data_IF_470076199302
#
_entry.id   IF_470076199302
#
_cell.length_a   1.000
_cell.length_b   1.000
_cell.length_c   1.000
_cell.angle_alpha   90.00
_cell.angle_beta   90.00
_cell.angle_gamma   90.00
#
_symmetry.space_group_name_H-M   'P 1'
#
loop_
_entity.id
_entity.type
_entity.pdbx_description
1 polymer ?
#
# COMPACT_ATOMS: atom_id res chain seq x y z
N UNK A 1 16.08 -1.97 19.52
CA UNK A 1 15.88 -2.27 21.05
C UNK A 1 15.81 -3.58 20.78
N UNK A 2 16.85 -4.26 21.54
CA UNK A 2 16.83 -5.71 21.80
C UNK A 2 15.84 -5.99 22.73
N UNK A 3 15.45 -7.06 22.67
CA UNK A 3 14.77 -7.77 24.12
C UNK A 3 15.31 -8.70 24.44
N UNK A 4 16.13 -8.75 25.52
CA UNK A 4 16.72 -9.92 25.77
C UNK A 4 15.64 -11.20 26.24
N UNK A 5 15.92 -12.55 25.82
CA UNK A 5 15.37 -13.56 26.03
C UNK A 5 16.37 -13.81 27.79
N UNK A 6 15.34 -13.77 28.53
CA UNK A 6 16.30 -13.99 29.95
C UNK A 6 15.47 -15.78 30.44
N UNK A 7 16.39 -17.06 30.24
CA UNK A 7 16.68 -17.75 29.95
C UNK A 7 16.87 -18.35 31.43
N UNK A 8 15.68 -19.78 32.20
CA UNK A 8 15.94 -20.85 32.85
C UNK A 8 15.79 -22.00 32.74
N UNK A 9 16.12 -23.10 32.66
CA UNK A 9 15.83 -24.58 32.50
C UNK A 9 14.82 -25.51 33.03
N UNK A 10 14.52 -26.18 32.16
CA UNK A 10 13.45 -27.38 32.79
C UNK A 10 13.18 -28.33 31.99
N UNK A 11 13.83 -29.70 32.18
CA UNK A 11 13.69 -30.79 31.39
C UNK A 11 12.33 -31.47 30.91
N UNK A 12 12.59 -31.78 29.09
CA UNK A 12 12.24 -32.89 28.59
C UNK A 12 12.38 -32.59 27.37
N UNK A 13 13.17 -33.88 26.80
CA UNK A 13 13.52 -33.85 25.48
C UNK A 13 12.69 -34.39 24.48
N UNK A 14 11.33 -33.53 24.04
CA UNK A 14 10.37 -34.07 23.17
C UNK A 14 11.48 -33.57 21.58
N UNK A 15 11.15 -35.10 20.96
CA UNK A 15 11.48 -34.63 19.44
C UNK A 15 10.29 -34.50 18.71
N UNK A 16 9.98 -33.47 18.42
CA UNK A 16 8.71 -32.82 17.80
C UNK A 16 9.02 -31.77 17.01
N UNK A 17 8.94 -32.06 15.85
CA UNK A 17 9.21 -31.48 14.51
C UNK A 17 8.63 -30.03 15.26
N UNK A 18 9.54 -28.61 14.93
CA UNK A 18 9.01 -27.44 15.11
C UNK A 18 7.81 -27.07 13.74
N UNK A 19 6.79 -27.43 13.77
CA UNK A 19 5.85 -26.80 12.53
C UNK A 19 5.78 -25.31 13.41
N UNK A 20 6.20 -25.17 12.86
CA UNK A 20 6.25 -23.16 13.06
C UNK A 20 4.80 -22.98 12.73
N UNK A 21 3.55 -23.04 13.57
CA UNK A 21 2.71 -23.15 13.28
C UNK A 21 2.21 -20.90 13.02
N UNK A 22 1.68 -21.06 12.18
CA UNK A 22 1.16 -19.44 11.56
C UNK A 22 0.27 -19.02 12.80
N UNK A 23 0.50 -17.79 13.06
CA UNK A 23 -0.12 -17.76 14.01
C UNK A 23 -1.72 -17.15 13.33
N UNK A 24 -2.29 -16.84 14.48
CA UNK A 24 -4.07 -16.14 13.67
C UNK A 24 -3.68 -15.21 13.42
N UNK A 25 -3.55 -14.36 13.64
CA UNK A 25 -3.23 -12.85 13.50
C UNK A 25 -2.18 -12.89 11.97
N UNK A 26 -1.14 -13.77 11.86
CA UNK A 26 0.00 -13.61 10.68
C UNK A 26 -1.36 -14.38 9.62
N UNK A 27 -1.79 -15.17 9.82
CA UNK A 27 -2.83 -16.06 8.83
C UNK A 27 -3.92 -15.26 8.24
N UNK A 28 -4.74 -14.47 9.47
CA UNK A 28 -4.99 -13.18 9.01
C UNK A 28 -4.54 -11.87 7.99
N UNK A 29 -3.52 -11.47 8.48
CA UNK A 29 -2.79 -10.95 7.43
C UNK A 29 -3.01 -11.54 5.91
N UNK A 30 -2.46 -13.18 6.13
CA UNK A 30 -2.15 -13.65 4.68
C UNK A 30 -3.38 -13.43 3.69
N UNK A 31 -4.59 -13.82 4.52
CA UNK A 31 -5.95 -13.56 4.22
C UNK A 31 -6.22 -12.76 3.25
N UNK A 32 -6.05 -11.59 3.80
CA UNK A 32 -6.08 -10.57 3.67
C UNK A 32 -5.61 -9.79 2.27
N UNK A 33 -4.26 -10.36 2.06
CA UNK A 33 -3.01 -9.57 1.52
C UNK A 33 -3.66 -10.79 0.19
N UNK A 34 -3.84 -12.46 0.46
CA UNK A 34 -4.88 -13.07 -0.96
C UNK A 34 -6.04 -12.76 -1.58
N UNK A 35 -6.54 -12.02 -0.42
CA UNK A 35 -8.31 -11.29 -0.87
C UNK A 35 -8.50 -10.06 -1.86
N UNK A 36 -7.15 -9.29 -1.31
CA UNK A 36 -6.56 -8.26 -1.80
C UNK A 36 -5.68 -8.00 -3.09
N UNK A 37 -5.24 -9.44 -3.51
CA UNK A 37 -3.90 -10.10 -4.28
C UNK A 37 -3.91 -9.48 -5.47
N UNK A 38 -5.55 -9.44 -6.22
CA UNK A 38 -5.49 -9.12 -7.75
C UNK A 38 -6.04 -7.43 -7.66
N UNK A 39 -6.24 -6.81 -6.88
CA UNK A 39 -6.32 -5.16 -6.66
C UNK A 39 -5.23 -4.76 -7.40
N UNK A 40 -4.03 -4.90 -6.95
CA UNK A 40 -3.13 -4.23 -6.72
C UNK A 40 -2.46 -4.24 -8.15
N UNK A 41 -2.18 -5.52 -8.37
CA UNK A 41 -2.05 -5.49 -10.36
C UNK A 41 -2.47 -4.90 -10.55
N UNK A 42 -4.30 -4.83 -10.52
CA UNK A 42 -4.92 -4.33 -11.21
C UNK A 42 -5.15 -2.59 -11.43
N UNK A 43 -4.69 -1.87 -10.30
CA UNK A 43 -4.43 -0.51 -10.00
C UNK A 43 -3.18 -0.26 -10.55
N UNK A 44 -1.74 -0.92 -10.42
CA UNK A 44 -0.87 -0.75 -11.25
C UNK A 44 -1.47 -0.63 -12.92
N UNK A 45 -1.82 -1.63 -13.53
CA UNK A 45 -2.27 -1.70 -14.85
C UNK A 45 -2.93 -0.56 -14.95
N UNK A 46 -3.79 -0.08 -14.48
CA UNK A 46 -4.62 0.84 -14.84
C UNK A 46 -3.87 2.11 -14.65
N UNK A 47 -3.02 2.44 -14.05
CA UNK A 47 -2.08 3.67 -14.00
C UNK A 47 -0.76 3.45 -15.19
N UNK A 48 -0.76 2.78 -16.03
CA UNK A 48 0.37 2.39 -16.77
C UNK A 48 -0.26 2.68 -18.12
N UNK A 49 -2.22 2.06 -17.93
CA UNK A 49 -2.73 2.34 -19.13
C UNK A 49 -2.90 3.93 -19.36
N UNK A 50 -3.01 4.46 -18.57
CA UNK A 50 -3.57 6.11 -18.49
C UNK A 50 -1.94 6.91 -18.71
N UNK A 51 -1.18 6.22 -18.66
CA UNK A 51 0.59 6.79 -18.59
C UNK A 51 0.77 8.05 -17.28
N UNK A 52 -0.14 7.89 -16.25
CA UNK A 52 0.00 8.89 -15.28
C UNK A 52 1.46 8.58 -14.67
N UNK A 53 2.11 7.71 -14.59
CA UNK A 53 3.35 6.92 -14.48
C UNK A 53 4.41 8.00 -15.28
N UNK A 54 3.87 8.22 -16.52
CA UNK A 54 5.13 9.24 -17.15
C UNK A 54 5.16 10.42 -17.09
N UNK A 55 3.54 11.03 -16.41
CA UNK A 55 3.01 12.43 -16.52
C UNK A 55 4.06 12.56 -15.33
N UNK A 56 3.72 11.25 -13.88
CA UNK A 56 4.86 11.77 -12.69
C UNK A 56 5.95 11.93 -12.70
N UNK A 57 6.48 11.68 -13.88
CA UNK A 57 8.26 11.35 -14.16
C UNK A 57 8.76 12.70 -13.70
N UNK A 58 9.28 12.55 -12.32
CA UNK A 58 9.83 13.62 -12.13
C UNK A 58 9.40 15.08 -11.32
N UNK A 59 8.01 14.95 -11.46
CA UNK A 59 6.69 16.13 -10.83
C UNK A 59 6.29 15.50 -9.58
N UNK A 60 6.12 16.30 -8.49
CA UNK A 60 5.02 15.74 -7.82
C UNK A 60 3.96 16.76 -8.48
N UNK A 61 3.06 15.64 -8.56
CA UNK A 61 1.29 16.61 -8.95
C UNK A 61 0.65 15.86 -8.30
N UNK A 62 -0.79 17.01 -8.03
CA UNK A 62 -1.80 16.40 -7.86
C UNK A 62 -3.11 15.48 -8.38
N UNK A 63 -3.86 14.87 -7.90
CA UNK A 63 -4.58 14.31 -8.46
C UNK A 63 -5.43 15.20 -9.60
N UNK A 64 -5.95 16.27 -9.27
CA UNK A 64 -5.94 17.13 -10.25
C UNK A 64 -5.19 17.93 -11.44
N UNK A 65 -4.23 17.78 -11.36
CA UNK A 65 -3.48 18.09 -12.36
C UNK A 65 -2.82 16.68 -13.32
N UNK A 66 -2.44 16.21 -12.73
CA UNK A 66 -2.75 14.39 -13.43
C UNK A 66 -3.84 14.38 -14.43
N UNK A 67 -5.11 14.66 -13.63
CA UNK A 67 -6.16 14.32 -14.50
C UNK A 67 -6.64 15.25 -15.18
N UNK A 68 -6.04 16.78 -15.72
CA UNK A 68 -6.88 18.06 -16.59
C UNK A 68 -5.37 17.59 -17.67
N UNK A 69 -4.25 16.98 -17.67
CA UNK A 69 -3.43 16.10 -18.56
C UNK A 69 -4.05 14.90 -18.95
N UNK A 70 -5.00 14.10 -18.70
CA UNK A 70 -5.57 13.29 -19.23
C UNK A 70 -7.23 13.49 -20.10
N UNK A 71 -6.73 12.71 -21.62
CA UNK A 71 -8.54 12.81 -22.22
C UNK A 71 -9.39 12.41 -21.26
N UNK A 72 -9.90 13.14 -20.49
CA UNK A 72 -11.15 12.52 -19.70
C UNK A 72 -11.99 14.08 -19.63
N UNK A 73 -13.79 13.73 -19.35
CA UNK A 73 -14.45 14.28 -19.30
C UNK A 73 -14.99 14.24 -17.83
N UNK A 74 -14.80 12.97 -16.88
CA UNK A 74 -15.44 12.70 -16.07
C UNK A 74 -15.45 13.34 -14.89
N UNK A 75 -16.26 13.98 -14.19
CA UNK A 75 -15.79 14.94 -13.12
C UNK A 75 -15.43 14.43 -11.74
N UNK A 76 -15.51 12.72 -11.74
CA UNK A 76 -15.18 12.09 -10.35
C UNK A 76 -13.92 11.98 -10.73
N UNK A 77 -13.27 11.97 -12.04
CA UNK A 77 -11.87 11.42 -12.36
C UNK A 77 -10.60 11.82 -11.11
N UNK A 78 -10.80 12.83 -10.94
CA UNK A 78 -9.85 13.12 -10.07
C UNK A 78 -9.82 12.23 -8.52
N UNK A 79 -10.74 12.36 -8.32
CA UNK A 79 -11.14 11.44 -6.68
C UNK A 79 -10.96 9.72 -6.88
N UNK A 80 -10.84 9.34 -8.50
CA UNK A 80 -10.76 7.86 -8.92
C UNK A 80 -9.36 7.96 -9.07
N UNK A 81 -8.21 8.68 -9.38
CA UNK A 81 -7.27 8.49 -9.30
C UNK A 81 -6.62 8.91 -7.95
N UNK A 82 -6.81 9.63 -7.45
CA UNK A 82 -6.29 9.50 -5.93
C UNK A 82 -6.54 8.28 -5.00
N UNK A 83 -8.16 7.55 -5.32
CA UNK A 83 -7.75 6.33 -4.56
C UNK A 83 -6.52 5.71 -4.99
N UNK A 84 -6.63 5.23 -6.49
CA UNK A 84 -5.55 4.58 -7.18
C UNK A 84 -4.32 4.65 -6.72
N UNK A 85 -3.70 5.94 -6.73
CA UNK A 85 -2.96 6.31 -6.28
C UNK A 85 -2.56 6.12 -4.58
N UNK A 86 -3.09 6.20 -4.09
CA UNK A 86 -3.39 6.13 -2.63
C UNK A 86 -2.85 4.48 -2.14
N UNK A 87 -3.60 3.96 -3.20
CA UNK A 87 -3.50 2.18 -2.57
C UNK A 87 -2.33 1.42 -3.09
N UNK A 88 -1.62 2.26 -4.19
CA UNK A 88 -0.36 2.07 -4.61
C UNK A 88 1.04 2.59 -4.02
N UNK A 89 0.50 3.91 -3.10
CA UNK A 89 0.92 4.47 -1.98
C UNK A 89 1.23 3.80 -0.79
N UNK A 90 0.23 3.15 0.05
CA UNK A 90 -0.04 2.04 1.12
C UNK A 90 0.74 0.57 0.71
N UNK A 91 1.00 0.23 -0.56
CA UNK A 91 1.95 -0.62 -1.02
C UNK A 91 3.20 -0.52 -1.27
N UNK A 92 3.86 1.13 -1.10
CA UNK A 92 5.15 1.92 -0.90
C UNK A 92 5.49 1.51 -2.24
N UNK A 93 4.72 1.59 -3.41
CA UNK A 93 5.29 1.68 -4.93
C UNK A 93 4.91 3.03 -5.33
N UNK A 94 4.70 3.97 -4.85
CA UNK A 94 4.82 5.34 -4.80
C UNK A 94 4.74 6.26 -3.58
N UNK A 95 5.60 7.00 -3.51
CA UNK A 95 5.30 8.06 -2.33
C UNK A 95 4.24 9.32 -2.25
N UNK A 96 4.15 9.47 -1.43
CA UNK A 96 2.61 10.73 -1.54
C UNK A 96 3.01 11.55 -0.40
N UNK A 97 2.89 12.88 -0.86
CA UNK A 97 3.30 14.10 -0.15
C UNK A 97 1.51 14.86 0.48
N UNK A 98 1.52 14.76 1.46
CA UNK A 98 0.03 16.09 2.15
C UNK A 98 0.58 16.82 2.30
N UNK A 99 0.29 18.15 1.45
CA UNK A 99 0.48 19.60 1.68
C UNK A 99 -0.56 20.11 2.36
N UNK A 100 -0.41 19.87 3.86
CA UNK A 100 -1.77 20.61 4.88
C UNK A 100 -1.69 22.21 4.66
N UNK A 101 -2.59 22.94 3.84
CA UNK A 101 -2.66 24.10 3.78
C UNK A 101 -2.79 24.50 5.06
N UNK A 102 -2.45 25.96 5.70
CA UNK A 102 -2.31 26.19 6.35
C UNK A 102 -3.77 26.23 7.64
N UNK A 103 -4.89 25.85 6.78
CA UNK A 103 -6.42 25.69 7.43
C UNK A 103 -6.96 24.33 7.78
N UNK A 104 -5.49 23.73 8.36
CA UNK A 104 -5.57 22.32 8.19
C UNK A 104 -6.56 21.13 7.41
N UNK A 105 -7.41 21.32 6.18
CA UNK A 105 -7.62 20.66 4.80
C UNK A 105 -6.44 20.22 4.94
N UNK A 106 -6.80 18.66 4.78
CA UNK A 106 -5.60 17.95 3.73
C UNK A 106 -5.93 17.84 2.09
N UNK A 107 -5.68 18.49 1.59
CA UNK A 107 -5.73 18.45 -0.31
C UNK A 107 -5.22 16.82 -0.45
#
# INVERSE_FOLDING_TARGET
MAVGCSSSPGSDMEMGGKEEAMSEEEAGELAQRLALGSVLPMALKTVVELGVLELMAGHELTPEELTAQLPTNNPDAPAMLDRILRLLASRSLLTCTSTTDVDGKVQ
#
